data_IF_643863607206
#
_entry.id   IF_643863607206
#
_cell.length_a   1.000
_cell.length_b   1.000
_cell.length_c   1.000
_cell.angle_alpha   90.00
_cell.angle_beta   90.00
_cell.angle_gamma   90.00
#
_symmetry.space_group_name_H-M   'P 1'
#
loop_
_entity.id
_entity.type
_entity.pdbx_description
1 polymer ?
#
# COMPACT_ATOMS: atom_id res chain seq x y z
N UNK A 1 -28.01 -78.83 -4.92
CA UNK A 1 -27.44 -78.33 -3.50
C UNK A 1 -26.39 -77.46 -4.41
N UNK A 2 -25.40 -77.55 -4.72
CA UNK A 2 -24.36 -76.84 -5.18
C UNK A 2 -24.51 -75.77 -5.73
N UNK A 3 -25.45 -75.32 -7.16
CA UNK A 3 -26.13 -74.87 -7.93
C UNK A 3 -26.85 -73.75 -6.77
N UNK A 4 -27.63 -74.04 -5.98
CA UNK A 4 -28.35 -72.95 -5.11
C UNK A 4 -27.54 -72.30 -3.91
N UNK A 5 -26.51 -72.64 -3.54
CA UNK A 5 -25.15 -71.65 -3.51
C UNK A 5 -24.36 -70.82 -4.20
N UNK A 6 -23.80 -71.31 -5.74
CA UNK A 6 -23.65 -70.54 -6.60
C UNK A 6 -24.56 -69.22 -6.78
N UNK A 7 -25.52 -69.56 -7.00
CA UNK A 7 -26.77 -68.53 -6.68
C UNK A 7 -27.15 -67.93 -5.82
N UNK A 8 -26.43 -67.85 -4.95
CA UNK A 8 -26.76 -67.22 -3.37
C UNK A 8 -25.44 -66.13 -3.19
N UNK A 9 -24.59 -66.57 -3.73
CA UNK A 9 -23.18 -66.04 -3.94
C UNK A 9 -23.25 -64.89 -4.96
N UNK A 10 -23.46 -65.01 -6.08
CA UNK A 10 -23.12 -64.10 -7.00
C UNK A 10 -24.59 -63.10 -6.94
N UNK A 11 -25.88 -63.73 -5.95
CA UNK A 11 -27.02 -62.18 -6.01
C UNK A 11 -25.83 -61.62 -4.98
N UNK A 12 -25.19 -61.50 -4.19
CA UNK A 12 -24.61 -61.24 -3.06
C UNK A 12 -23.47 -59.95 -3.19
N UNK A 13 -22.87 -60.60 -4.67
CA UNK A 13 -21.18 -59.86 -5.25
C UNK A 13 -22.49 -58.88 -5.84
N UNK A 14 -23.59 -59.31 -6.93
CA UNK A 14 -23.96 -58.21 -7.53
C UNK A 14 -24.86 -57.26 -6.59
N UNK A 15 -25.19 -56.95 -5.55
CA UNK A 15 -25.65 -56.31 -4.32
C UNK A 15 -24.34 -55.23 -4.04
N UNK A 16 -23.67 -56.26 -3.32
CA UNK A 16 -22.40 -55.94 -3.26
C UNK A 16 -21.21 -54.19 -4.28
N UNK A 17 -21.74 -55.10 -5.09
CA UNK A 17 -20.90 -53.73 -6.38
C UNK A 17 -22.45 -52.41 -6.76
N UNK A 18 -23.67 -53.26 -6.33
CA UNK A 18 -24.49 -51.85 -6.82
C UNK A 18 -24.41 -51.00 -5.19
N UNK A 19 -24.50 -51.51 -4.61
CA UNK A 19 -23.93 -50.39 -2.83
C UNK A 19 -22.60 -49.96 -3.36
N UNK A 20 -21.67 -50.22 -3.67
CA UNK A 20 -20.42 -49.87 -4.04
C UNK A 20 -20.86 -48.41 -5.02
N UNK A 21 -21.61 -48.82 -5.90
CA UNK A 21 -21.90 -47.89 -6.95
C UNK A 21 -22.59 -46.55 -6.82
N UNK A 22 -23.83 -47.21 -5.88
CA UNK A 22 -24.68 -45.95 -5.37
C UNK A 22 -23.88 -45.09 -4.48
N UNK A 23 -22.87 -45.60 -3.83
CA UNK A 23 -22.10 -44.26 -3.11
C UNK A 23 -21.23 -43.73 -3.53
N UNK A 24 -21.03 -44.20 -4.82
CA UNK A 24 -19.90 -43.26 -5.57
C UNK A 24 -21.10 -42.05 -6.52
N UNK A 25 -22.64 -42.18 -6.48
CA UNK A 25 -22.78 -41.86 -7.18
C UNK A 25 -23.71 -40.51 -6.22
N UNK A 26 -23.95 -40.73 -5.22
CA UNK A 26 -24.31 -40.06 -4.23
C UNK A 26 -23.30 -38.92 -3.01
N UNK A 27 -22.34 -38.46 -4.27
CA UNK A 27 -21.69 -37.24 -3.41
C UNK A 27 -22.58 -36.17 -4.33
N UNK A 28 -22.85 -35.37 -3.76
CA UNK A 28 -23.51 -33.95 -4.19
C UNK A 28 -21.95 -32.86 -3.94
N UNK A 29 -22.13 -33.11 -5.78
CA UNK A 29 -20.85 -31.42 -6.20
C UNK A 29 -21.20 -30.38 -5.30
N UNK A 30 -20.68 -30.26 -4.04
CA UNK A 30 -20.64 -28.99 -3.71
C UNK A 30 -19.65 -28.51 -4.53
N UNK A 31 -19.88 -27.59 -4.82
CA UNK A 31 -19.26 -26.45 -5.90
C UNK A 31 -18.36 -25.82 -4.69
N UNK A 32 -16.96 -26.13 -5.02
CA UNK A 32 -16.19 -25.28 -3.97
C UNK A 32 -16.16 -24.34 -4.38
N UNK A 33 -16.76 -23.66 -3.57
CA UNK A 33 -16.93 -21.87 -3.13
C UNK A 33 -15.21 -21.75 -2.99
N UNK A 34 -14.85 -20.88 -4.05
CA UNK A 34 -13.32 -20.37 -3.70
C UNK A 34 -13.86 -19.58 -2.51
N UNK A 35 -12.91 -20.34 -1.37
CA UNK A 35 -13.02 -19.63 -0.17
C UNK A 35 -13.17 -18.51 -0.34
N UNK A 36 -14.01 -17.79 0.21
CA UNK A 36 -14.44 -16.73 0.87
C UNK A 36 -13.24 -16.15 1.78
N UNK A 37 -12.21 -15.91 1.31
CA UNK A 37 -10.90 -15.47 2.71
C UNK A 37 -12.05 -14.32 3.71
N UNK A 38 -13.10 -15.29 4.52
CA UNK A 38 -13.55 -14.30 5.43
C UNK A 38 -12.86 -13.73 6.09
N UNK A 39 -12.11 -11.97 5.79
CA UNK A 39 -11.14 -11.58 6.52
C UNK A 39 -11.87 -11.21 8.17
N UNK A 40 -11.39 -12.28 9.02
CA UNK A 40 -11.60 -12.31 10.17
C UNK A 40 -11.05 -11.58 11.43
N UNK A 41 -9.85 -10.52 10.32
CA UNK A 41 -9.27 -9.67 11.10
C UNK A 41 -9.66 -8.70 12.22
N UNK A 42 -10.51 -8.21 11.60
CA UNK A 42 -11.84 -7.81 12.64
C UNK A 42 -12.56 -7.94 13.46
N UNK A 43 -12.78 -9.27 13.37
CA UNK A 43 -14.01 -9.82 14.01
C UNK A 43 -13.56 -10.04 15.54
N UNK A 44 -12.23 -10.04 16.02
CA UNK A 44 -12.00 -10.79 17.29
C UNK A 44 -11.07 -9.17 17.95
N UNK A 45 -11.43 -8.33 17.15
CA UNK A 45 -11.05 -7.00 17.90
C UNK A 45 -12.43 -6.25 18.52
N UNK A 46 -11.78 -5.86 19.85
CA UNK A 46 -13.00 -5.22 20.71
C UNK A 46 -13.57 -3.64 20.30
N UNK A 47 -14.42 -3.22 19.17
CA UNK A 47 -14.41 -2.51 18.98
C UNK A 47 -14.84 -1.48 20.25
N UNK A 48 -15.13 -1.58 21.03
CA UNK A 48 -15.69 -0.75 22.05
C UNK A 48 -14.55 -0.32 22.90
N UNK A 49 -13.43 -1.09 22.56
CA UNK A 49 -11.94 -0.44 23.85
C UNK A 49 -10.85 -0.76 22.80
N UNK A 50 -10.84 0.17 21.59
CA UNK A 50 -9.35 0.29 20.48
C UNK A 50 -8.64 1.24 21.59
N UNK A 51 -6.90 0.60 21.47
CA UNK A 51 -6.11 1.36 22.01
C UNK A 51 -5.14 2.06 21.50
N UNK A 52 -6.23 3.55 20.70
CA UNK A 52 -5.90 4.17 20.27
C UNK A 52 -5.57 5.60 20.78
N UNK A 53 -4.73 6.18 20.51
CA UNK A 53 -4.81 8.15 20.89
C UNK A 53 -4.18 8.59 20.01
N UNK A 54 -5.04 10.18 20.25
CA UNK A 54 -4.51 11.01 19.20
C UNK A 54 -3.31 11.62 19.20
N UNK A 55 -2.13 11.68 18.20
CA UNK A 55 -0.71 12.03 18.28
C UNK A 55 -1.23 13.25 18.37
N UNK A 56 -0.55 14.16 19.57
CA UNK A 56 -0.11 15.95 19.63
C UNK A 56 0.18 16.71 18.56
N UNK A 57 0.69 16.13 17.59
CA UNK A 57 1.11 16.81 16.44
C UNK A 57 1.47 16.09 14.58
N UNK A 58 1.08 16.34 13.35
CA UNK A 58 1.57 15.23 12.79
C UNK A 58 2.84 15.44 11.91
N UNK A 59 3.66 16.62 12.22
CA UNK A 59 4.56 17.13 11.65
C UNK A 59 5.53 17.06 13.09
N UNK A 60 7.09 16.86 12.61
CA UNK A 60 7.57 16.88 13.58
C UNK A 60 7.97 18.62 13.57
N UNK A 61 8.85 19.05 14.73
CA UNK A 61 8.97 20.39 14.78
C UNK A 61 9.81 20.80 13.42
N UNK A 62 11.01 20.31 13.06
CA UNK A 62 11.56 20.67 11.88
C UNK A 62 10.87 20.62 10.62
N UNK A 63 10.03 19.60 10.14
CA UNK A 63 9.38 19.33 9.46
C UNK A 63 8.12 20.77 9.65
N UNK A 64 7.35 20.82 10.48
CA UNK A 64 6.44 22.04 10.32
C UNK A 64 6.87 23.63 9.88
N UNK A 65 8.43 23.71 10.36
CA UNK A 65 8.72 25.23 9.99
C UNK A 65 8.98 24.83 8.57
N UNK A 66 9.94 23.60 8.11
CA UNK A 66 9.19 23.59 6.58
C UNK A 66 8.44 24.05 5.63
N UNK A 67 7.35 23.00 6.15
CA UNK A 67 5.96 23.41 5.77
C UNK A 67 5.30 24.93 5.84
N UNK A 68 4.99 24.98 6.87
CA UNK A 68 4.90 26.47 6.84
C UNK A 68 5.94 27.85 5.55
N UNK A 69 7.40 27.49 5.90
CA UNK A 69 7.95 28.40 5.09
C UNK A 69 7.55 27.57 3.28
N UNK A 70 7.23 25.95 2.97
CA UNK A 70 6.93 26.38 1.57
C UNK A 70 5.51 26.95 1.35
N UNK A 71 4.61 26.51 1.92
CA UNK A 71 3.03 27.36 2.46
C UNK A 71 3.43 28.82 1.79
N UNK A 72 4.17 29.48 2.86
CA UNK A 72 4.71 31.35 2.48
C UNK A 72 5.33 31.42 1.07
N UNK A 73 5.21 30.45 0.85
CA UNK A 73 6.66 31.01 -1.02
C UNK A 73 5.26 30.25 -2.10
N UNK A 74 4.65 29.22 -1.93
CA UNK A 74 4.47 28.97 -3.09
C UNK A 74 2.75 29.86 -3.60
N UNK A 75 2.54 29.22 -5.07
CA UNK A 75 1.06 30.46 -5.63
C UNK A 75 -0.10 29.35 -5.28
N UNK A 76 -0.58 29.84 -4.16
CA UNK A 76 -2.08 28.99 -3.99
C UNK A 76 -3.15 29.27 -5.28
N UNK A 77 -3.20 29.81 -5.38
CA UNK A 77 -3.73 29.82 -7.12
C UNK A 77 -3.93 28.39 -7.77
N UNK A 78 -2.69 28.40 -8.09
CA UNK A 78 -1.81 27.60 -8.83
C UNK A 78 -1.33 26.18 -8.15
N UNK A 79 -1.29 26.06 -6.80
CA UNK A 79 -0.53 24.64 -5.78
C UNK A 79 -1.10 24.40 -4.92
N UNK A 80 -1.07 23.33 -4.62
CA UNK A 80 -1.26 23.39 -3.21
C UNK A 80 -0.05 22.43 -2.03
N UNK A 81 0.12 22.56 -1.38
CA UNK A 81 1.52 21.66 -0.41
C UNK A 81 0.66 20.39 0.48
N UNK A 82 0.91 18.97 0.27
CA UNK A 82 0.10 18.03 0.97
C UNK A 82 1.70 17.49 2.34
N UNK A 83 1.30 17.45 3.43
CA UNK A 83 2.46 16.81 3.78
C UNK A 83 1.98 15.45 4.57
N UNK A 84 3.24 14.42 4.39
CA UNK A 84 2.94 12.81 4.84
C UNK A 84 2.02 12.64 3.59
N UNK A 85 1.65 12.31 2.90
CA UNK A 85 1.29 11.80 1.72
C UNK A 85 1.64 10.40 1.25
N UNK A 86 1.03 9.37 1.41
CA UNK A 86 1.58 7.56 1.04
C UNK A 86 2.04 7.43 -0.61
N UNK A 87 3.02 7.22 -0.35
CA UNK A 87 3.58 6.81 -1.32
C UNK A 87 2.63 6.07 -2.42
N UNK A 88 2.15 5.06 -1.83
CA UNK A 88 0.80 3.98 -2.41
C UNK A 88 -0.26 4.75 -3.13
N UNK A 89 -0.40 6.31 -2.92
CA UNK A 89 -1.87 7.15 -3.26
C UNK A 89 -0.80 7.96 -4.59
N UNK A 90 0.20 7.63 -4.34
CA UNK A 90 0.55 8.99 -6.23
C UNK A 90 1.52 8.00 -6.82
N UNK A 91 1.71 6.32 -6.72
CA UNK A 91 2.50 5.44 -7.37
C UNK A 91 2.04 4.34 -7.36
N UNK A 92 2.23 3.73 -8.35
CA UNK A 92 1.48 2.71 -8.88
C UNK A 92 2.86 1.41 -9.41
N UNK A 93 2.58 0.45 -9.57
CA UNK A 93 3.78 -0.49 -10.14
C UNK A 93 3.63 -0.64 -11.35
N UNK A 94 4.72 -0.67 -12.62
CA UNK A 94 4.40 -0.75 -13.57
C UNK A 94 3.70 -2.39 -14.02
N UNK A 95 3.06 -2.25 -15.52
CA UNK A 95 2.31 -3.59 -15.81
C UNK A 95 3.49 -4.60 -15.58
N UNK A 96 3.11 -5.97 -15.66
CA UNK A 96 3.90 -7.11 -15.50
C UNK A 96 5.26 -7.62 -14.93
N UNK A 97 4.97 -6.61 -13.75
CA UNK A 97 6.61 -6.80 -12.67
C UNK A 97 6.46 -7.91 -12.19
N UNK A 98 7.58 -8.87 -12.42
CA UNK A 98 7.26 -10.05 -10.79
C UNK A 98 7.50 -9.34 -9.44
N UNK A 99 6.81 -9.89 -8.71
CA UNK A 99 6.38 -9.57 -7.36
C UNK A 99 5.91 -8.05 -7.16
N UNK A 100 4.83 -7.73 -8.13
CA UNK A 100 4.23 -6.50 -7.40
C UNK A 100 3.55 -6.33 -6.63
N UNK A 101 3.05 -7.37 -5.76
CA UNK A 101 2.84 -7.35 -4.51
C UNK A 101 3.66 -6.58 -3.55
N UNK A 102 5.21 -6.95 -3.83
CA UNK A 102 5.81 -6.50 -2.55
C UNK A 102 6.22 -5.31 -2.63
N UNK A 103 6.26 -4.89 -4.34
CA UNK A 103 6.59 -3.49 -4.35
C UNK A 103 5.39 -2.56 -4.06
N UNK A 104 4.48 -3.04 -4.16
CA UNK A 104 3.23 -2.63 -3.37
C UNK A 104 2.78 -2.11 -1.81
N UNK A 105 3.25 -3.67 -1.21
CA UNK A 105 3.38 -3.43 -0.18
C UNK A 105 4.64 -2.24 0.61
N UNK A 106 5.47 -2.48 -0.20
CA UNK A 106 7.09 -1.30 0.39
C UNK A 106 6.25 0.25 0.31
N UNK A 107 5.28 0.59 -0.69
CA UNK A 107 4.91 1.58 -1.13
C UNK A 107 4.18 1.82 -0.17
N UNK A 108 2.99 1.03 1.14
CA UNK A 108 1.87 1.21 1.20
C UNK A 108 3.04 1.90 3.12
N UNK A 109 3.99 1.56 3.56
CA UNK A 109 4.73 1.60 4.37
C UNK A 109 5.57 3.12 4.34
N UNK A 110 5.40 3.68 3.44
CA UNK A 110 6.50 4.74 2.73
C UNK A 110 5.33 6.11 2.80
N UNK A 111 5.73 7.42 2.93
CA UNK A 111 5.49 8.57 2.52
C UNK A 111 6.28 10.02 2.17
N UNK A 112 6.07 10.49 1.26
CA UNK A 112 6.51 11.89 0.96
C UNK A 112 6.53 12.29 2.29
N UNK A 113 7.54 13.62 2.41
CA UNK A 113 7.33 13.99 3.92
C UNK A 113 6.08 15.27 3.06
N UNK A 114 6.54 16.22 2.34
CA UNK A 114 5.52 16.47 1.29
C UNK A 114 5.42 16.90 -0.37
N UNK A 115 4.22 16.87 -0.44
CA UNK A 115 3.53 16.68 -2.05
C UNK A 115 3.45 18.24 -2.42
N UNK A 116 4.00 19.04 -3.58
CA UNK A 116 3.16 19.80 -4.34
C UNK A 116 2.30 19.29 -5.31
N UNK A 117 0.90 19.58 -5.69
CA UNK A 117 -0.15 19.06 -6.74
C UNK A 117 -0.13 20.41 -7.39
N UNK A 118 -0.88 20.40 -8.78
CA UNK A 118 -1.32 21.62 -9.28
C UNK A 118 -2.75 21.46 -9.15
N UNK A 119 -3.28 22.91 -8.93
CA UNK A 119 -4.80 22.78 -8.75
C UNK A 119 -5.53 23.40 -9.81
N UNK A 120 -6.94 22.47 -10.54
CA UNK A 120 -7.39 22.49 -8.99
C UNK A 120 -7.73 20.58 -9.44
N UNK A 121 -6.90 19.95 -10.19
CA UNK A 121 -6.77 18.67 -10.36
C UNK A 121 -6.35 17.63 -9.20
N UNK A 122 -5.29 18.26 -8.07
CA UNK A 122 -4.20 18.04 -7.47
C UNK A 122 -3.59 17.09 -7.77
N UNK A 123 -3.09 17.47 -9.42
CA UNK A 123 -2.33 16.23 -10.04
C UNK A 123 -0.82 16.60 -9.42
N UNK A 124 0.05 15.45 -9.15
CA UNK A 124 1.39 15.67 -8.18
C UNK A 124 2.57 16.52 -9.31
N UNK A 125 2.82 17.27 -8.84
CA UNK A 125 4.08 17.65 -9.53
C UNK A 125 5.55 17.86 -8.77
N UNK A 126 5.71 17.79 -7.52
CA UNK A 126 6.68 17.77 -7.08
C UNK A 126 6.46 17.16 -5.69
N UNK A 127 8.09 16.13 -5.52
CA UNK A 127 7.67 15.62 -4.21
C UNK A 127 9.05 16.03 -3.54
N UNK A 128 8.90 16.58 -2.30
CA UNK A 128 10.04 17.30 -0.94
C UNK A 128 10.10 16.46 -0.42
N UNK A 129 11.88 15.69 -0.27
CA UNK A 129 11.73 15.24 1.15
C UNK A 129 13.16 15.95 1.87
N UNK A 130 12.37 15.34 3.35
CA UNK A 130 13.33 16.27 4.36
C UNK A 130 14.08 15.26 5.07
N UNK A 131 15.83 16.09 4.46
CA UNK A 131 16.58 15.02 4.93
C UNK A 131 17.51 15.75 6.34
N UNK A 132 17.73 14.75 6.90
CA UNK A 132 18.91 15.07 8.21
C UNK A 132 19.97 14.49 8.07
N UNK A 133 21.16 15.33 7.26
CA UNK A 133 22.39 14.61 7.65
C UNK A 133 22.95 13.81 9.11
N UNK A 134 22.84 14.05 9.99
CA UNK A 134 22.70 13.04 11.31
C UNK A 134 21.47 11.83 11.26
N UNK A 135 20.50 11.73 10.49
CA UNK A 135 19.68 10.57 10.39
C UNK A 135 20.45 9.05 10.21
N UNK A 136 20.34 8.21 11.20
CA UNK A 136 20.85 6.87 11.02
C UNK A 136 20.84 6.20 9.65
N UNK A 137 21.20 4.98 9.44
CA UNK A 137 21.24 4.42 8.01
C UNK A 137 20.02 3.75 7.46
N UNK A 138 18.96 3.38 8.82
CA UNK A 138 17.85 2.80 8.43
C UNK A 138 16.89 4.25 7.59
N UNK A 139 17.16 5.36 7.98
CA UNK A 139 16.46 6.14 7.56
C UNK A 139 17.10 7.26 6.42
N UNK A 140 18.02 7.05 6.24
CA UNK A 140 18.70 7.24 4.90
C UNK A 140 18.40 5.96 3.84
N UNK A 141 18.35 5.00 4.02
CA UNK A 141 18.39 3.78 2.84
C UNK A 141 16.53 4.16 2.72
N UNK A 142 15.64 4.42 3.80
CA UNK A 142 13.96 4.67 3.42
C UNK A 142 13.84 5.92 2.18
N UNK A 143 14.81 6.97 2.52
CA UNK A 143 14.69 8.32 1.95
C UNK A 143 15.65 8.01 0.83
N UNK A 144 16.06 6.89 0.28
CA UNK A 144 16.73 6.68 -1.09
C UNK A 144 16.06 6.21 -1.53
N UNK A 145 15.44 4.96 -0.86
CA UNK A 145 13.66 4.05 -1.64
C UNK A 145 13.08 5.61 -1.88
N UNK A 146 12.68 6.13 -1.13
CA UNK A 146 11.50 6.82 -1.56
C UNK A 146 11.58 8.02 -2.79
N UNK A 147 12.99 8.17 -2.60
CA UNK A 147 13.38 9.41 -3.72
C UNK A 147 13.49 8.38 -4.89
N UNK A 148 13.81 7.07 -4.75
CA UNK A 148 14.08 6.53 -6.44
C UNK A 148 12.75 6.18 -6.69
N UNK A 149 11.66 5.44 -5.94
CA UNK A 149 10.28 5.22 -6.28
C UNK A 149 9.76 6.19 -6.81
N UNK A 150 9.85 7.64 -6.47
CA UNK A 150 9.02 8.87 -7.11
C UNK A 150 9.93 8.94 -8.65
N UNK A 151 11.34 9.06 -8.70
CA UNK A 151 11.77 9.50 -9.87
C UNK A 151 11.66 8.46 -10.64
N UNK A 152 11.60 7.06 -10.73
CA UNK A 152 10.68 6.32 -11.56
C UNK A 152 9.68 6.11 -11.70
N UNK A 153 8.70 6.80 -11.17
CA UNK A 153 7.39 7.08 -11.08
C UNK A 153 7.05 8.38 -12.21
N UNK A 154 7.94 8.59 -12.71
CA UNK A 154 8.06 10.21 -13.12
C UNK A 154 7.89 11.39 -12.57
N UNK A 155 7.82 11.64 -11.20
CA UNK A 155 7.88 12.38 -10.57
C UNK A 155 9.34 13.31 -10.34
N UNK A 156 9.29 14.41 -10.03
CA UNK A 156 10.26 15.27 -10.01
C UNK A 156 10.26 15.47 -8.31
N UNK A 157 11.62 14.96 -7.81
CA UNK A 157 11.97 14.98 -6.31
C UNK A 157 12.95 15.71 -6.04
N UNK A 158 12.89 16.68 -5.42
CA UNK A 158 14.24 17.73 -4.44
C UNK A 158 14.19 17.22 -3.12
N UNK A 159 15.84 17.77 -2.69
CA UNK A 159 16.00 17.40 -0.97
C UNK A 159 15.96 18.41 -0.44
N UNK A 160 15.86 18.50 0.66
CA UNK A 160 15.88 20.01 1.84
C UNK A 160 16.34 19.15 3.01
N UNK A 161 17.47 20.11 3.33
CA UNK A 161 17.84 19.62 4.87
C UNK A 161 17.47 20.66 5.83
N UNK A 162 16.61 19.46 6.45
CA UNK A 162 15.78 19.86 7.62
C UNK A 162 16.80 20.24 9.01
N UNK A 163 17.83 20.12 8.75
CA UNK A 163 18.47 20.90 10.08
C UNK A 163 19.15 22.49 9.54
N UNK A 164 19.08 22.73 8.28
CA UNK A 164 19.78 24.15 8.10
C UNK A 164 18.80 24.32 6.60
N UNK A 165 17.30 24.87 7.70
CA UNK A 165 16.45 25.31 6.58
C UNK A 165 16.98 26.69 5.50
N UNK A 166 16.53 26.21 3.95
CA UNK A 166 17.12 27.58 3.36
C UNK A 166 15.82 28.92 3.66
N UNK A 167 16.87 29.82 3.72
CA UNK A 167 16.14 31.47 3.56
C UNK A 167 14.89 31.06 2.49
N UNK A 168 13.57 32.35 2.97
CA UNK A 168 12.53 32.78 1.87
C UNK A 168 13.07 32.85 0.40
N UNK A 169 13.99 33.55 0.39
CA UNK A 169 14.30 34.20 -1.31
C UNK A 169 14.89 32.92 -2.14
N UNK A 170 15.82 31.78 -1.50
CA UNK A 170 16.78 30.65 -1.41
C UNK A 170 15.50 29.39 -2.15
N UNK A 171 14.61 29.14 -1.14
CA UNK A 171 13.23 28.49 -1.97
C UNK A 171 12.26 28.80 -2.68
N UNK A 172 12.40 30.54 -3.08
CA UNK A 172 11.64 30.73 -3.71
C UNK A 172 12.49 30.44 -5.33
N UNK A 173 13.51 30.79 -4.99
CA UNK A 173 14.72 30.51 -6.77
C UNK A 173 14.92 29.05 -6.71
N UNK A 174 14.89 28.28 -5.74
CA UNK A 174 14.39 26.98 -6.34
C UNK A 174 13.76 26.57 -6.41
N UNK A 175 11.97 26.59 -5.67
CA UNK A 175 10.77 26.51 -6.90
C UNK A 175 11.16 26.60 -7.72
N UNK A 176 11.47 28.36 -8.20
CA UNK A 176 10.86 28.93 -9.51
C UNK A 176 11.78 28.05 -11.01
N UNK A 177 13.00 27.30 -10.08
CA UNK A 177 13.67 26.15 -11.55
C UNK A 177 12.25 25.22 -11.95
N UNK A 178 11.48 24.49 -10.79
CA UNK A 178 10.14 23.31 -11.46
C UNK A 178 9.05 24.09 -11.27
N UNK A 179 8.66 25.05 -11.85
CA UNK A 179 8.20 25.87 -12.01
C UNK A 179 6.48 26.14 -11.47
N UNK A 180 6.77 26.06 -9.91
CA UNK A 180 6.07 25.96 -8.42
C UNK A 180 5.89 27.33 -7.71
N UNK A 181 6.05 28.49 -8.48
CA UNK A 181 6.11 29.20 -7.40
C UNK A 181 6.48 30.62 -8.84
#
# INVERSE_FOLDING_TARGET
MAQLILAGITLLALKLIWDVYKDYQTKPNKKKEKGQVIDLSEAWIDMDNLPYRKKGALLSRADLALFILLNDVINHNDYVVLPKVRLEDIIHSAPNVQNAEEYLLRLKDKSADFLICNLPDLQPKLVIVSENPQDNRIKQLSDTFNKRASEEAGLTVISINNSNLPTHPELTLLLKKYGVV
#
